data_IF_700288876252
#
_entry.id   IF_700288876252
#
_cell.length_a   1.000
_cell.length_b   1.000
_cell.length_c   1.000
_cell.angle_alpha   90.00
_cell.angle_beta   90.00
_cell.angle_gamma   90.00
#
_symmetry.space_group_name_H-M   'P 1'
#
loop_
_entity.id
_entity.type
_entity.pdbx_description
1 polymer ?
#
# COMPACT_ATOMS: atom_id res chain seq x y z
N UNK A 1 -13.46 -31.76 -21.12
CA UNK A 1 -12.15 -30.29 -20.58
C UNK A 1 -12.90 -30.55 -18.89
N UNK A 2 -12.11 -29.83 -18.38
CA UNK A 2 -12.17 -29.69 -17.18
C UNK A 2 -13.02 -28.24 -16.97
N UNK A 3 -13.79 -27.85 -16.37
CA UNK A 3 -14.64 -26.48 -16.81
C UNK A 3 -13.54 -25.32 -16.45
N UNK A 4 -12.96 -24.56 -16.72
CA UNK A 4 -11.81 -23.34 -16.34
C UNK A 4 -13.30 -22.04 -16.01
N UNK A 5 -12.31 -21.19 -15.19
CA UNK A 5 -13.35 -20.03 -14.36
C UNK A 5 -11.90 -19.08 -14.46
N UNK A 6 -12.05 -17.76 -15.14
CA UNK A 6 -11.40 -17.03 -14.92
C UNK A 6 -11.45 -16.36 -13.50
N UNK A 7 -10.40 -15.90 -13.01
CA UNK A 7 -10.41 -14.88 -11.75
C UNK A 7 -9.50 -13.21 -11.90
N UNK A 8 -10.28 -12.30 -11.87
CA UNK A 8 -10.21 -11.01 -12.16
C UNK A 8 -10.09 -9.93 -11.20
N UNK A 9 -9.23 -9.38 -10.92
CA UNK A 9 -9.35 -8.30 -10.09
C UNK A 9 -8.83 -8.65 -8.58
N UNK A 10 -8.23 -9.68 -8.20
CA UNK A 10 -7.63 -10.27 -7.27
C UNK A 10 -6.01 -9.88 -6.97
N UNK A 11 -6.17 -9.50 -5.67
CA UNK A 11 -4.41 -9.21 -5.12
C UNK A 11 -4.03 -10.62 -5.37
N UNK A 12 -2.84 -10.75 -5.20
CA UNK A 12 -1.79 -12.08 -5.17
C UNK A 12 -2.31 -13.11 -3.85
N UNK A 13 -2.21 -12.54 -2.65
CA UNK A 13 -2.98 -13.40 -1.65
C UNK A 13 -4.76 -12.92 -1.52
N UNK A 14 -5.33 -12.43 -2.06
CA UNK A 14 -6.49 -12.88 -2.28
C UNK A 14 -6.92 -13.68 -3.10
N UNK A 15 -5.88 -13.61 -3.88
CA UNK A 15 -6.18 -14.26 -4.98
C UNK A 15 -5.89 -16.13 -4.90
N UNK A 16 -4.61 -15.95 -4.11
CA UNK A 16 -4.41 -17.02 -3.18
C UNK A 16 -4.98 -17.77 -2.09
N UNK A 17 -5.96 -17.01 -1.60
CA UNK A 17 -7.29 -17.48 -1.02
C UNK A 17 -8.18 -17.90 -1.43
N UNK A 18 -8.66 -17.24 -2.48
CA UNK A 18 -10.00 -17.82 -2.97
C UNK A 18 -9.66 -19.27 -3.99
N UNK A 19 -8.73 -19.06 -4.89
CA UNK A 19 -8.26 -20.48 -5.16
C UNK A 19 -8.23 -21.27 -4.35
N UNK A 20 -7.81 -21.47 -3.21
CA UNK A 20 -7.58 -22.38 -2.05
C UNK A 20 -9.09 -22.74 -1.87
N UNK A 21 -10.13 -21.74 -1.77
CA UNK A 21 -11.53 -21.83 -1.44
C UNK A 21 -12.03 -23.01 -2.47
N UNK A 22 -12.11 -22.34 -3.64
CA UNK A 22 -12.62 -23.03 -4.81
C UNK A 22 -11.93 -24.61 -5.00
N UNK A 23 -10.81 -24.55 -5.21
CA UNK A 23 -10.21 -26.03 -5.24
C UNK A 23 -10.31 -26.83 -3.98
N UNK A 24 -10.78 -26.60 -2.69
CA UNK A 24 -11.15 -27.39 -1.58
C UNK A 24 -12.63 -28.00 -2.18
N UNK A 25 -13.74 -26.77 -2.78
CA UNK A 25 -14.80 -27.07 -2.66
C UNK A 25 -15.30 -28.24 -4.39
N UNK A 26 -14.18 -27.42 -5.13
CA UNK A 26 -14.07 -27.99 -6.71
C UNK A 26 -13.34 -28.38 -7.37
N UNK A 27 -12.28 -29.53 -6.91
CA UNK A 27 -11.12 -30.02 -7.60
C UNK A 27 -11.21 -30.17 -9.09
N UNK A 28 -12.21 -30.33 -9.27
CA UNK A 28 -12.21 -30.92 -10.75
C UNK A 28 -12.45 -29.21 -12.15
N UNK A 29 -12.32 -28.23 -11.02
CA UNK A 29 -12.35 -27.22 -12.16
C UNK A 29 -10.77 -26.23 -11.96
N UNK A 30 -10.51 -26.25 -13.44
CA UNK A 30 -8.99 -25.07 -13.54
C UNK A 30 -9.41 -24.08 -13.28
N UNK A 31 -9.00 -23.04 -12.40
CA UNK A 31 -8.80 -21.64 -11.95
C UNK A 31 -7.71 -20.86 -12.85
N UNK A 32 -7.72 -19.92 -13.55
CA UNK A 32 -6.71 -19.00 -14.01
C UNK A 32 -6.98 -17.50 -13.78
N UNK A 33 -6.00 -17.70 -12.66
CA UNK A 33 -5.98 -16.30 -11.90
C UNK A 33 -5.19 -15.24 -13.35
N UNK A 34 -6.05 -13.97 -13.77
CA UNK A 34 -5.40 -12.69 -14.36
C UNK A 34 -5.06 -11.91 -13.50
N UNK A 35 -3.75 -11.79 -13.66
CA UNK A 35 -2.87 -10.61 -13.30
C UNK A 35 -4.27 -9.33 -13.41
N UNK A 36 -3.50 -8.62 -12.57
CA UNK A 36 -4.22 -7.30 -12.41
C UNK A 36 -3.29 -6.42 -13.11
N UNK A 37 -3.96 -5.69 -14.21
CA UNK A 37 -3.52 -4.80 -15.16
C UNK A 37 -4.09 -3.15 -15.05
N UNK A 38 -3.49 -2.24 -15.73
CA UNK A 38 -3.74 -1.07 -15.71
C UNK A 38 -3.89 -0.74 -17.33
N UNK A 39 -4.33 0.64 -17.02
CA UNK A 39 -4.70 1.46 -18.16
C UNK A 39 -3.85 2.12 -18.45
N UNK A 40 -3.32 2.79 -19.44
CA UNK A 40 -2.44 3.73 -20.36
C UNK A 40 -2.65 5.08 -19.28
N UNK A 41 -3.89 4.85 -18.40
CA UNK A 41 -3.97 6.18 -17.50
C UNK A 41 -3.19 5.51 -15.81
N UNK A 42 -3.36 4.24 -15.68
CA UNK A 42 -2.82 4.39 -14.86
C UNK A 42 -4.27 3.26 -13.65
N UNK A 43 -5.19 3.64 -14.24
CA UNK A 43 -6.44 3.12 -13.81
C UNK A 43 -6.65 1.69 -13.72
N UNK A 44 -6.56 0.65 -12.71
CA UNK A 44 -7.01 -0.23 -12.72
C UNK A 44 -7.87 -0.71 -13.84
N UNK A 45 -7.81 -1.65 -14.76
CA UNK A 45 -8.76 -2.13 -15.82
C UNK A 45 -8.46 -3.37 -15.69
N UNK A 46 -9.60 -3.80 -16.85
CA UNK A 46 -9.83 -5.50 -17.16
C UNK A 46 -8.66 -5.75 -17.65
N UNK A 47 -7.95 -7.19 -17.37
CA UNK A 47 -7.28 -7.69 -17.84
C UNK A 47 -7.17 -8.10 -19.52
N UNK A 48 -6.44 -7.84 -20.26
CA UNK A 48 -6.43 -9.00 -21.58
C UNK A 48 -6.47 -10.28 -21.75
N UNK A 49 -7.46 -11.07 -22.48
CA UNK A 49 -7.74 -12.10 -22.23
C UNK A 49 -6.80 -12.63 -23.23
N UNK A 50 -5.34 -13.62 -22.93
CA UNK A 50 -5.19 -14.71 -23.64
C UNK A 50 -5.33 -16.00 -23.96
N UNK A 51 -5.09 -16.38 -25.21
CA UNK A 51 -5.54 -17.46 -25.48
C UNK A 51 -5.74 -18.60 -24.29
N UNK A 52 -5.05 -18.83 -23.54
CA UNK A 52 -5.61 -19.67 -22.61
C UNK A 52 -6.87 -19.49 -21.20
N UNK A 53 -7.63 -18.23 -21.67
CA UNK A 53 -8.88 -17.82 -21.69
C UNK A 53 -9.77 -18.05 -22.40
N UNK A 54 -9.68 -18.57 -23.48
CA UNK A 54 -10.63 -18.59 -24.52
C UNK A 54 -11.79 -19.59 -24.99
N UNK A 55 -11.45 -21.16 -23.91
CA UNK A 55 -12.04 -22.13 -23.71
C UNK A 55 -12.70 -21.98 -21.98
N UNK A 56 -12.57 -20.68 -21.10
CA UNK A 56 -13.36 -20.02 -19.69
C UNK A 56 -14.46 -20.17 -20.10
N UNK A 57 -15.38 -20.80 -19.40
CA UNK A 57 -17.07 -20.80 -19.76
C UNK A 57 -17.38 -19.83 -18.28
N UNK A 58 -16.71 -19.46 -16.57
CA UNK A 58 -16.94 -18.41 -15.93
C UNK A 58 -16.23 -17.51 -15.67
N UNK A 59 -16.68 -16.39 -15.07
CA UNK A 59 -15.67 -15.23 -14.49
C UNK A 59 -15.73 -14.73 -13.57
N UNK A 60 -15.02 -14.37 -12.37
CA UNK A 60 -14.97 -14.31 -10.83
C UNK A 60 -14.49 -12.84 -10.90
N UNK A 61 -15.51 -11.48 -11.20
CA UNK A 61 -14.77 -10.70 -10.76
C UNK A 61 -14.64 -9.47 -10.11
N UNK A 62 -13.53 -9.24 -9.11
CA UNK A 62 -13.41 -8.09 -8.27
C UNK A 62 -13.59 -6.57 -8.93
N UNK A 63 -14.94 -6.14 -8.79
CA UNK A 63 -14.99 -4.90 -10.13
C UNK A 63 -13.63 -3.84 -9.40
N UNK A 64 -13.92 -4.25 -8.06
CA UNK A 64 -12.77 -2.89 -7.23
C UNK A 64 -11.16 -3.20 -8.22
N UNK A 65 -11.28 -4.60 -7.80
CA UNK A 65 -9.94 -4.88 -8.39
C UNK A 65 -9.54 -4.78 -9.81
N UNK A 66 -10.38 -4.24 -10.67
CA UNK A 66 -10.44 -4.11 -12.34
C UNK A 66 -10.90 -2.17 -12.74
N UNK A 67 -11.01 -1.58 -11.75
CA UNK A 67 -10.85 -0.20 -11.16
C UNK A 67 -11.97 0.34 -11.31
N UNK A 68 -13.33 -0.58 -11.41
CA UNK A 68 -14.62 -0.19 -11.72
C UNK A 68 -15.45 -0.19 -9.89
N UNK A 69 -14.72 0.41 -9.32
CA UNK A 69 -15.67 0.86 -7.59
C UNK A 69 -16.66 1.14 -8.00
N UNK A 70 -17.10 1.83 -8.70
CA UNK A 70 -18.30 2.85 -8.86
C UNK A 70 -19.13 2.15 -10.17
N UNK A 71 -20.34 2.22 -9.87
CA UNK A 71 -20.97 1.99 -11.64
C UNK A 71 -21.13 3.28 -12.37
N UNK A 72 -20.54 3.04 -13.86
CA UNK A 72 -20.73 3.89 -14.77
C UNK A 72 -20.73 2.70 -15.85
N UNK A 73 -21.72 3.65 -16.84
CA UNK A 73 -21.36 3.30 -18.14
C UNK A 73 -20.59 2.58 -19.26
N UNK A 74 -19.77 3.43 -18.70
CA UNK A 74 -18.64 2.74 -19.81
C UNK A 74 -18.36 2.20 -19.26
N UNK A 75 -18.16 1.38 -18.06
CA UNK A 75 -17.54 0.04 -17.56
C UNK A 75 -18.56 -1.51 -18.04
N UNK A 76 -19.75 -0.62 -17.93
CA UNK A 76 -20.92 -1.72 -18.77
C UNK A 76 -20.17 -2.27 -19.63
N UNK A 77 -19.80 -1.96 -20.82
CA UNK A 77 -19.58 -1.92 -22.16
C UNK A 77 -18.01 -2.83 -22.41
N UNK A 78 -16.89 -2.51 -21.18
CA UNK A 78 -15.76 -2.83 -21.23
C UNK A 78 -15.90 -4.44 -20.00
N UNK A 79 -16.71 -4.68 -19.29
CA UNK A 79 -17.25 -5.92 -18.81
C UNK A 79 -18.37 -6.80 -19.50
N UNK A 80 -19.22 -5.76 -20.78
CA UNK A 80 -19.79 -6.99 -21.48
C UNK A 80 -18.69 -7.90 -22.59
N UNK A 81 -17.73 -6.71 -23.06
CA UNK A 81 -16.61 -7.44 -24.03
C UNK A 81 -15.52 -8.63 -23.62
N UNK A 82 -15.60 -7.99 -22.29
CA UNK A 82 -14.72 -8.87 -21.19
C UNK A 82 -15.54 -10.46 -21.20
N UNK A 83 -17.07 -10.56 -20.59
CA UNK A 83 -17.35 -11.55 -20.60
C UNK A 83 -17.54 -12.19 -21.39
N UNK A 84 -18.14 -11.79 -22.45
CA UNK A 84 -18.68 -12.26 -23.82
C UNK A 84 -19.68 -13.29 -23.96
N UNK A 85 -19.43 -14.76 -23.56
CA UNK A 85 -20.79 -15.61 -22.85
C UNK A 85 -20.70 -15.71 -22.02
N UNK A 86 -19.91 -15.79 -20.62
CA UNK A 86 -19.09 -16.38 -19.60
C UNK A 86 -20.27 -16.34 -18.75
N UNK A 87 -20.68 -17.31 -17.70
CA UNK A 87 -21.12 -16.94 -16.78
C UNK A 87 -20.46 -16.30 -15.69
N UNK A 88 -20.52 -15.03 -14.87
CA UNK A 88 -19.99 -13.91 -13.86
C UNK A 88 -20.56 -14.02 -12.39
N UNK A 89 -19.53 -13.76 -11.61
CA UNK A 89 -19.85 -13.47 -10.78
C UNK A 89 -19.08 -12.21 -10.05
N UNK A 90 -19.60 -11.06 -9.89
CA UNK A 90 -18.96 -9.86 -9.69
C UNK A 90 -19.27 -9.62 -8.23
N UNK A 91 -17.86 -8.92 -7.52
CA UNK A 91 -17.64 -9.08 -6.24
C UNK A 91 -17.33 -7.35 -6.34
N UNK A 92 -17.38 -6.78 -5.40
CA UNK A 92 -17.32 -5.59 -5.39
C UNK A 92 -17.85 -4.91 -3.43
N UNK A 93 -17.22 -4.37 -3.18
CA UNK A 93 -17.38 -3.50 -1.59
C UNK A 93 -18.40 -2.22 -1.77
N UNK A 94 -18.34 -1.65 -3.07
CA UNK A 94 -19.16 -0.81 -3.07
C UNK A 94 -20.86 -0.99 -3.34
N UNK A 95 -21.82 -0.16 -3.67
CA UNK A 95 -23.52 -0.89 -4.03
C UNK A 95 -23.76 -1.28 -4.68
N UNK A 96 -23.50 -2.69 -4.54
CA UNK A 96 -23.84 -4.02 -5.37
C UNK A 96 -25.09 -3.48 -5.80
N UNK A 97 -25.83 -3.08 -5.53
CA UNK A 97 -27.42 -2.50 -5.87
C UNK A 97 -27.56 -2.37 -7.21
N UNK A 98 -26.59 -0.83 -7.15
CA UNK A 98 -26.59 -0.75 -8.26
C UNK A 98 -26.28 -0.90 -9.63
N UNK A 99 -25.18 -1.94 -9.39
CA UNK A 99 -24.68 -2.99 -10.46
C UNK A 99 -26.03 -4.01 -10.77
N UNK A 100 -26.56 -4.64 -10.13
CA UNK A 100 -27.48 -5.23 -9.71
C UNK A 100 -28.94 -4.74 -10.48
N UNK A 101 -29.29 -3.30 -10.39
CA UNK A 101 -30.50 -2.47 -11.03
C UNK A 101 -30.30 -1.98 -12.10
N UNK A 102 -29.13 -2.00 -12.90
CA UNK A 102 -28.60 -1.91 -14.37
C UNK A 102 -29.24 -2.81 -15.52
N UNK A 103 -29.55 -3.99 -14.60
CA UNK A 103 -29.83 -5.46 -15.08
C UNK A 103 -29.41 -5.41 -17.07
N UNK A 104 -28.11 -5.02 -17.08
CA UNK A 104 -26.60 -5.14 -18.01
C UNK A 104 -26.55 -6.35 -18.49
N UNK A 105 -26.61 -7.44 -17.37
CA UNK A 105 -26.01 -8.94 -17.49
C UNK A 105 -27.55 -9.67 -17.97
N UNK A 106 -27.47 -11.21 -17.97
CA UNK A 106 -28.98 -11.93 -17.98
C UNK A 106 -28.63 -12.36 -16.29
N UNK A 107 -29.41 -12.70 -15.48
CA UNK A 107 -29.72 -13.05 -14.36
C UNK A 107 -29.18 -14.30 -14.22
N UNK A 108 -29.89 -15.40 -15.22
CA UNK A 108 -29.53 -16.58 -15.29
C UNK A 108 -28.26 -16.95 -15.10
N UNK A 109 -27.38 -16.46 -15.61
CA UNK A 109 -25.77 -16.76 -15.88
C UNK A 109 -24.74 -15.55 -15.22
N UNK A 110 -25.68 -14.72 -14.59
CA UNK A 110 -24.49 -13.62 -13.81
C UNK A 110 -25.10 -12.99 -12.12
N UNK A 111 -24.11 -13.51 -11.18
CA UNK A 111 -24.21 -13.49 -10.43
C UNK A 111 -23.58 -12.31 -9.45
N UNK A 112 -24.37 -11.94 -8.25
CA UNK A 112 -23.76 -10.42 -7.71
C UNK A 112 -23.21 -10.27 -6.22
N UNK A 113 -22.24 -10.35 -5.53
CA UNK A 113 -22.10 -10.49 -4.28
C UNK A 113 -21.23 -9.22 -3.53
N UNK A 114 -21.96 -8.61 -2.44
CA UNK A 114 -21.33 -7.63 -2.10
C UNK A 114 -19.91 -8.06 -0.99
N UNK A 115 -18.81 -7.55 -1.10
CA UNK A 115 -17.68 -7.94 0.27
C UNK A 115 -17.71 -6.68 1.36
N UNK A 116 -17.75 -7.16 2.69
CA UNK A 116 -17.54 -8.35 3.09
C UNK A 116 -19.10 -9.35 2.59
N UNK A 117 -18.35 -10.83 2.59
CA UNK A 117 -19.29 -11.79 2.61
C UNK A 117 -19.26 -12.97 3.38
N UNK A 118 -20.26 -13.72 4.05
CA UNK A 118 -20.14 -14.81 4.74
C UNK A 118 -20.29 -15.74 3.79
N UNK A 119 -19.00 -16.78 4.37
CA UNK A 119 -18.55 -17.97 3.84
C UNK A 119 -20.10 -19.06 2.88
N UNK A 120 -21.24 -18.78 3.95
CA UNK A 120 -22.37 -19.57 3.44
C UNK A 120 -23.17 -19.00 2.13
N UNK A 121 -22.50 -17.78 2.00
CA UNK A 121 -23.35 -17.15 0.64
C UNK A 121 -22.61 -17.17 -0.40
N UNK A 122 -21.08 -16.92 -0.20
CA UNK A 122 -20.46 -17.27 -1.11
C UNK A 122 -20.31 -18.69 -1.75
N UNK A 123 -20.36 -19.87 -1.27
CA UNK A 123 -20.65 -21.14 -1.44
C UNK A 123 -21.73 -20.98 -2.43
N UNK A 124 -22.71 -20.44 -1.61
CA UNK A 124 -24.23 -20.74 -2.87
C UNK A 124 -23.94 -20.07 -3.99
N UNK A 125 -23.57 -18.54 -3.98
CA UNK A 125 -23.07 -18.44 -5.64
C UNK A 125 -22.55 -18.91 -6.23
N UNK A 126 -21.61 -19.51 -6.09
CA UNK A 126 -19.92 -20.33 -6.05
C UNK A 126 -20.91 -21.59 -7.23
N UNK A 127 -22.11 -22.24 -6.58
CA UNK A 127 -22.56 -23.48 -6.80
C UNK A 127 -23.42 -23.07 -7.83
N UNK A 128 -24.31 -21.89 -7.91
CA UNK A 128 -25.13 -21.13 -8.73
C UNK A 128 -23.87 -21.16 -10.42
N UNK A 129 -22.88 -20.07 -10.11
CA UNK A 129 -21.99 -20.05 -10.88
C UNK A 129 -21.53 -21.03 -11.76
N UNK A 130 -20.90 -22.80 -11.25
CA UNK A 130 -20.33 -23.39 -11.29
C UNK A 130 -21.73 -24.17 -12.14
N UNK A 131 -22.86 -24.49 -11.88
CA UNK A 131 -24.34 -24.95 -12.61
C UNK A 131 -24.56 -23.97 -13.66
N UNK A 132 -24.32 -22.95 -14.20
CA UNK A 132 -24.32 -22.11 -15.35
C UNK A 132 -23.34 -21.96 -16.03
N UNK A 133 -22.00 -22.18 -15.84
CA UNK A 133 -21.08 -22.27 -16.51
C UNK A 133 -20.68 -23.56 -17.38
N UNK A 134 -21.09 -25.05 -16.35
CA UNK A 134 -21.44 -26.32 -16.85
C UNK A 134 -22.07 -26.43 -17.57
N UNK A 135 -23.92 -25.52 -17.85
CA UNK A 135 -24.62 -26.22 -18.91
C UNK A 135 -23.95 -25.14 -20.13
N UNK A 136 -23.53 -23.69 -19.86
CA UNK A 136 -22.80 -23.13 -21.38
C UNK A 136 -21.77 -24.14 -21.88
N UNK A 137 -20.92 -24.78 -21.30
CA UNK A 137 -19.85 -25.83 -21.53
C UNK A 137 -20.43 -27.08 -22.40
N UNK A 138 -21.36 -27.00 -21.82
CA UNK A 138 -22.06 -28.84 -22.39
C UNK A 138 -23.06 -28.66 -23.64
N UNK A 139 -23.45 -27.02 -23.80
CA UNK A 139 -24.38 -26.70 -24.61
C UNK A 139 -24.13 -25.62 -25.71
N UNK A 140 -23.67 -25.68 -26.68
CA UNK A 140 -23.11 -24.23 -27.83
C UNK A 140 -24.35 -23.10 -28.17
N UNK A 141 -25.25 -24.01 -28.03
CA UNK A 141 -26.80 -23.14 -28.44
C UNK A 141 -26.35 -22.61 -27.25
N UNK A 142 -26.99 -22.84 -25.72
CA UNK A 142 -26.94 -21.96 -24.72
C UNK A 142 -26.03 -21.09 -24.46
N UNK A 143 -24.85 -21.62 -24.76
CA UNK A 143 -23.21 -20.19 -25.25
C UNK A 143 -23.71 -19.17 -26.30
N UNK A 144 -24.46 -19.42 -27.30
CA UNK A 144 -24.93 -18.73 -28.67
C UNK A 144 -25.85 -17.57 -27.76
N UNK A 145 -27.13 -17.96 -27.23
CA UNK A 145 -28.02 -17.18 -26.56
C UNK A 145 -27.83 -16.26 -25.50
N UNK A 146 -26.52 -16.90 -24.76
CA UNK A 146 -26.37 -16.08 -23.67
C UNK A 146 -25.30 -15.22 -24.23
N UNK A 147 -24.54 -15.22 -25.30
CA UNK A 147 -23.98 -14.07 -25.63
C UNK A 147 -24.53 -13.16 -26.40
N UNK A 148 -25.87 -13.36 -27.25
CA UNK A 148 -26.62 -12.73 -27.94
C UNK A 148 -27.28 -11.61 -26.61
N UNK A 149 -28.03 -12.20 -25.71
CA UNK A 149 -28.62 -11.89 -24.31
C UNK A 149 -27.50 -10.84 -23.62
N UNK A 150 -26.31 -10.46 -23.55
CA UNK A 150 -25.05 -10.17 -22.68
C UNK A 150 -25.09 -8.79 -24.45
N UNK A 151 -25.29 -9.24 -25.42
CA UNK A 151 -25.11 -8.30 -25.92
C UNK A 151 -26.12 -7.43 -26.71
N UNK A 152 -27.64 -7.84 -26.30
CA UNK A 152 -28.88 -7.19 -26.70
C UNK A 152 -29.00 -5.84 -25.06
N UNK A 153 -28.80 -6.27 -23.68
CA UNK A 153 -28.86 -5.70 -22.81
C UNK A 153 -27.75 -4.77 -22.65
N UNK A 154 -26.88 -4.46 -23.18
CA UNK A 154 -26.04 -3.70 -23.21
C UNK A 154 -26.01 -2.49 -24.08
N UNK A 155 -26.50 -2.88 -25.25
CA UNK A 155 -27.31 -1.61 -26.24
C UNK A 155 -28.33 -0.72 -26.18
N UNK A 156 -28.85 -1.12 -24.95
CA UNK A 156 -29.61 -0.42 -23.98
C UNK A 156 -28.66 0.98 -23.42
N UNK A 157 -27.71 0.78 -22.81
CA UNK A 157 -26.84 1.61 -22.45
C UNK A 157 -26.13 2.37 -22.54
N UNK A 158 -25.69 2.26 -24.13
CA UNK A 158 -24.58 2.56 -24.83
C UNK A 158 -25.05 4.11 -25.47
N UNK A 159 -25.80 4.78 -24.75
CA UNK A 159 -26.24 6.39 -24.99
C UNK A 159 -25.52 7.04 -23.76
N UNK A 160 -24.69 8.51 -24.52
CA UNK A 160 -24.32 9.36 -23.85
C UNK A 160 -23.00 9.34 -22.73
N UNK A 161 -21.88 10.60 -23.39
CA UNK A 161 -21.13 11.49 -22.46
C UNK A 161 -19.45 10.99 -22.47
N UNK A 162 -18.40 11.67 -23.55
CA UNK A 162 -17.26 12.08 -23.46
C UNK A 162 -16.81 13.65 -23.17
N UNK A 163 -16.59 13.59 -21.82
CA UNK A 163 -15.83 14.80 -21.39
C UNK A 163 -14.36 14.53 -20.34
N UNK A 164 -13.26 14.62 -20.63
CA UNK A 164 -12.04 14.87 -19.26
C UNK A 164 -11.26 15.85 -19.99
N UNK A 165 -11.12 16.85 -19.29
CA UNK A 165 -10.05 17.85 -19.30
C UNK A 165 -8.94 16.96 -18.03
N UNK A 166 -7.47 17.41 -19.23
CA UNK A 166 -6.34 17.82 -18.51
C UNK A 166 -5.88 18.40 -18.05
N UNK A 167 -5.62 18.70 -17.01
CA UNK A 167 -4.96 19.80 -15.92
C UNK A 167 -3.20 19.22 -15.39
N UNK A 168 -2.62 20.11 -15.96
CA UNK A 168 -1.05 20.48 -15.77
C UNK A 168 -0.29 19.92 -14.60
N UNK A 169 0.59 19.37 -14.81
CA UNK A 169 1.35 18.67 -14.04
C UNK A 169 3.17 19.89 -13.54
N UNK A 170 2.89 20.41 -12.26
CA UNK A 170 3.78 20.91 -11.96
C UNK A 170 5.29 20.62 -11.39
N UNK A 171 6.40 21.04 -11.67
CA UNK A 171 7.65 20.61 -11.69
C UNK A 171 8.00 20.87 -10.14
N UNK A 172 8.76 19.90 -9.30
CA UNK A 172 8.81 19.85 -8.11
C UNK A 172 10.50 20.26 -7.73
N UNK A 173 10.65 21.01 -6.71
CA UNK A 173 11.61 21.66 -6.28
C UNK A 173 11.97 20.68 -4.74
N UNK A 174 13.36 19.59 -5.15
CA UNK A 174 13.32 19.10 -3.65
C UNK A 174 13.98 19.88 -2.08
N UNK A 175 13.91 19.54 -1.25
CA UNK A 175 13.99 20.17 0.18
C UNK A 175 15.50 19.17 0.17
N UNK A 176 16.11 20.28 0.95
CA UNK A 176 17.86 19.47 1.41
C UNK A 176 17.76 18.40 2.10
N UNK A 177 16.71 18.01 2.98
CA UNK A 177 16.59 16.48 3.94
C UNK A 177 16.37 15.83 3.09
N UNK A 178 15.40 16.02 1.58
CA UNK A 178 14.66 14.98 1.28
C UNK A 178 16.32 14.33 0.15
N UNK A 179 17.27 15.59 -0.34
CA UNK A 179 18.61 15.27 -0.81
C UNK A 179 19.07 14.04 -0.19
N UNK A 180 19.27 14.76 1.20
CA UNK A 180 19.84 14.00 2.38
C UNK A 180 19.54 12.15 2.39
N UNK A 181 18.72 12.22 2.93
CA UNK A 181 18.17 10.68 2.81
C UNK A 181 18.14 9.88 1.41
N UNK A 182 17.85 10.59 0.33
CA UNK A 182 18.85 10.05 -1.18
C UNK A 182 19.94 9.71 -1.20
N UNK A 183 20.82 10.57 -1.13
CA UNK A 183 22.26 10.59 -0.36
C UNK A 183 22.72 9.07 0.53
N UNK A 184 21.91 9.08 1.15
CA UNK A 184 22.34 8.47 2.40
C UNK A 184 21.52 6.25 1.59
N UNK A 185 20.32 6.47 1.04
CA UNK A 185 20.08 5.05 0.22
C UNK A 185 21.15 4.87 -0.30
N UNK A 186 21.80 5.73 -1.55
CA UNK A 186 22.68 6.00 -2.45
C UNK A 186 23.70 5.08 -2.11
N UNK A 187 24.24 5.45 -0.85
CA UNK A 187 25.75 4.96 -0.23
C UNK A 187 25.56 3.65 0.21
N UNK A 188 25.02 3.69 1.79
CA UNK A 188 24.03 2.81 2.43
C UNK A 188 23.19 1.52 2.14
N UNK A 189 22.36 1.71 1.43
CA UNK A 189 21.95 0.81 0.62
C UNK A 189 21.25 0.46 -0.68
N UNK A 190 22.78 0.54 -1.16
CA UNK A 190 23.03 0.48 -2.74
C UNK A 190 21.78 -0.39 -3.77
N UNK A 191 21.53 -1.39 -2.73
CA UNK A 191 20.81 -3.04 -3.11
C UNK A 191 19.32 -2.40 -3.45
N UNK A 192 18.52 -1.30 -3.07
CA UNK A 192 17.43 -0.38 -2.88
C UNK A 192 17.79 0.09 -4.65
N UNK A 193 17.01 -0.71 -5.88
CA UNK A 193 17.35 -0.40 -7.40
C UNK A 193 17.23 1.00 -7.03
N UNK A 194 17.66 1.30 -8.47
CA UNK A 194 18.14 3.01 -8.41
C UNK A 194 16.94 3.47 -9.49
N UNK A 195 15.51 3.02 -9.97
CA UNK A 195 14.85 3.36 -10.67
C UNK A 195 13.50 3.35 -9.77
N UNK A 196 13.31 3.56 -8.84
CA UNK A 196 12.22 3.35 -7.85
C UNK A 196 11.42 4.29 -7.33
N UNK A 197 10.08 4.30 -7.16
CA UNK A 197 9.10 5.10 -6.96
C UNK A 197 9.34 5.84 -4.98
N UNK A 198 10.36 5.08 -4.86
CA UNK A 198 10.92 5.35 -3.46
C UNK A 198 11.48 6.61 -3.73
N UNK A 199 12.23 7.02 -4.60
CA UNK A 199 13.27 8.54 -4.91
C UNK A 199 11.75 9.40 -4.77
N UNK A 200 10.64 9.19 -5.68
CA UNK A 200 9.22 10.15 -5.83
C UNK A 200 8.81 10.44 -4.92
N UNK A 201 8.56 9.62 -4.21
CA UNK A 201 8.06 9.37 -2.61
C UNK A 201 8.67 10.50 -1.58
N UNK A 202 9.93 9.83 -1.69
CA UNK A 202 10.77 11.08 -0.99
C UNK A 202 10.77 12.34 -0.82
N UNK A 203 10.95 13.08 -2.50
CA UNK A 203 10.84 14.52 -2.80
C UNK A 203 8.94 14.82 -2.41
N UNK A 204 8.47 14.11 -2.64
CA UNK A 204 6.72 14.23 -2.23
C UNK A 204 5.91 14.75 -0.72
N UNK A 205 7.04 13.23 -0.30
CA UNK A 205 6.83 13.41 1.23
C UNK A 205 7.46 14.70 2.30
N UNK A 206 8.61 15.42 1.41
CA UNK A 206 9.54 16.21 1.84
C UNK A 206 9.13 17.66 1.32
N UNK A 207 8.34 17.67 1.17
CA UNK A 207 7.68 19.07 1.15
C UNK A 207 6.94 19.59 2.51
N UNK A 208 7.11 20.67 2.57
CA UNK A 208 6.87 21.65 4.01
C UNK A 208 5.37 22.07 4.56
N UNK A 209 5.00 22.36 3.24
CA UNK A 209 3.34 22.64 3.04
C UNK A 209 2.85 21.26 2.88
N UNK A 210 1.12 21.69 2.95
CA UNK A 210 0.25 20.53 2.66
C UNK A 210 0.13 20.41 1.05
N UNK A 211 -0.24 19.07 1.07
CA UNK A 211 -0.65 19.08 -0.40
C UNK A 211 -1.60 17.68 -0.54
N UNK A 212 -2.30 17.53 -1.69
CA UNK A 212 -3.11 16.41 -2.09
C UNK A 212 -1.78 15.34 -2.80
N UNK A 213 -2.20 14.19 -3.02
CA UNK A 213 -1.72 13.35 -3.83
C UNK A 213 -2.75 12.00 -4.54
N UNK A 214 -2.64 12.35 -5.56
CA UNK A 214 -3.37 11.24 -6.61
C UNK A 214 -3.21 10.47 -7.09
N UNK A 215 -3.51 9.14 -6.99
CA UNK A 215 -3.09 8.17 -7.44
C UNK A 215 -4.24 6.39 -7.77
N UNK A 216 -4.50 7.36 -9.42
CA UNK A 216 -5.18 6.74 -10.18
C UNK A 216 -6.71 7.10 -9.25
N UNK A 217 -7.87 6.39 -8.88
CA UNK A 217 -8.96 6.82 -7.72
C UNK A 217 -8.83 7.34 -6.37
N UNK A 218 -7.73 6.99 -5.88
CA UNK A 218 -7.40 7.14 -4.30
C UNK A 218 -6.61 8.71 -4.25
N UNK A 219 -7.14 9.58 -3.37
CA UNK A 219 -6.54 10.56 -2.85
C UNK A 219 -6.21 10.36 -1.57
N UNK A 220 -4.89 11.54 -1.27
CA UNK A 220 -4.44 11.60 -0.04
C UNK A 220 -3.87 12.97 0.33
N UNK A 221 -4.57 12.99 1.28
CA UNK A 221 -3.85 14.39 1.62
C UNK A 221 -2.71 14.29 2.80
N UNK A 222 -2.08 15.39 2.82
CA UNK A 222 -0.98 15.26 3.89
C UNK A 222 -0.01 16.10 3.89
N UNK A 223 -0.13 16.67 5.70
CA UNK A 223 0.19 17.74 6.27
C UNK A 223 1.77 17.29 7.06
N UNK A 224 2.57 17.61 6.35
CA UNK A 224 3.55 17.62 6.86
C UNK A 224 4.01 17.90 8.74
N UNK A 225 3.81 19.43 8.84
CA UNK A 225 3.93 20.40 9.61
C UNK A 225 3.27 19.75 11.34
N UNK A 226 2.17 19.05 10.75
CA UNK A 226 0.75 19.03 11.34
C UNK A 226 1.14 17.37 11.62
N UNK A 227 2.30 16.72 11.17
CA UNK A 227 2.22 15.38 10.95
C UNK A 227 1.25 14.43 10.49
N UNK A 228 0.12 14.98 10.01
CA UNK A 228 -0.92 13.93 9.42
C UNK A 228 -1.13 13.45 8.27
N UNK A 229 -1.56 12.44 7.78
CA UNK A 229 -2.13 12.07 6.29
C UNK A 229 -3.78 11.74 6.53
N UNK A 230 -4.95 11.77 5.20
CA UNK A 230 -5.95 11.71 5.59
C UNK A 230 -6.00 11.04 4.18
N UNK A 231 -6.81 9.21 4.64
CA UNK A 231 -6.93 8.33 2.80
C UNK A 231 -8.41 7.97 3.30
N UNK A 232 -9.04 8.00 2.94
CA UNK A 232 -10.76 7.19 2.45
C UNK A 232 -10.00 5.52 2.75
N UNK A 233 -9.50 4.90 2.30
CA UNK A 233 -9.05 3.89 2.27
C UNK A 233 -7.59 3.11 2.26
N UNK A 234 -7.00 3.18 3.24
CA UNK A 234 -5.82 2.78 3.33
C UNK A 234 -5.01 1.55 2.62
N UNK A 235 -5.96 0.47 3.11
CA UNK A 235 -5.20 -0.98 2.32
C UNK A 235 -5.19 -0.88 0.43
N UNK A 236 -6.24 -0.19 -0.07
CA UNK A 236 -6.46 0.30 -1.51
C UNK A 236 -5.39 0.88 -1.96
N UNK A 237 -4.85 2.02 -1.10
CA UNK A 237 -3.66 3.15 -1.61
C UNK A 237 -2.44 1.92 -1.49
N UNK A 238 -2.30 1.33 -0.28
CA UNK A 238 -1.25 0.29 -0.25
C UNK A 238 -1.73 -0.46 -1.45
N UNK A 239 -2.18 -1.43 -2.29
CA UNK A 239 -2.51 -2.22 -3.10
C UNK A 239 -1.67 -0.87 -4.70
N UNK A 240 -2.16 0.21 -4.79
CA UNK A 240 -1.47 0.90 -5.63
C UNK A 240 -0.03 1.46 -5.72
N UNK A 241 0.13 1.35 -4.32
CA UNK A 241 2.09 1.88 -4.17
C UNK A 241 2.51 0.31 -3.96
N UNK A 242 2.01 -0.88 -3.68
CA UNK A 242 2.62 -1.59 -3.83
C UNK A 242 3.17 -2.29 -5.52
N UNK A 243 2.45 -1.63 -6.44
CA UNK A 243 2.35 -1.98 -7.67
C UNK A 243 3.28 -0.95 -8.27
N UNK A 244 3.06 0.28 -7.76
CA UNK A 244 3.93 1.62 -8.12
C UNK A 244 5.41 1.00 -8.04
N UNK A 245 5.77 0.36 -6.83
CA UNK A 245 7.21 -0.27 -6.65
C UNK A 245 7.54 -1.14 -7.60
N UNK A 246 6.76 -1.38 -8.33
CA UNK A 246 7.27 -2.85 -9.71
C UNK A 246 6.81 -2.71 -10.98
N UNK A 247 6.26 -1.69 -10.84
CA UNK A 247 6.13 -1.07 -12.76
C UNK A 247 6.58 0.87 -12.89
N UNK A 248 7.21 0.61 -13.80
CA UNK A 248 7.99 2.07 -13.67
C UNK A 248 6.99 2.85 -14.55
N UNK A 249 6.18 2.52 -15.41
CA UNK A 249 5.00 3.79 -15.71
C UNK A 249 4.19 4.19 -14.54
N UNK A 250 3.55 3.79 -13.33
CA UNK A 250 3.23 4.41 -12.50
C UNK A 250 4.03 5.47 -11.59
N UNK A 251 5.31 5.76 -11.93
CA UNK A 251 6.11 6.74 -11.57
C UNK A 251 5.61 8.13 -12.29
N UNK A 252 4.69 8.32 -13.55
CA UNK A 252 4.23 9.61 -13.81
C UNK A 252 2.90 9.72 -13.80
N UNK A 253 2.25 9.00 -12.58
CA UNK A 253 0.57 9.65 -12.26
C UNK A 253 0.50 9.44 -11.08
N UNK A 254 1.27 9.49 -10.37
CA UNK A 254 1.46 10.31 -8.81
C UNK A 254 1.26 11.98 -9.06
N UNK A 255 -0.53 12.29 -9.26
CA UNK A 255 -0.15 14.00 -9.21
C UNK A 255 -0.11 14.41 -7.63
N UNK A 256 0.95 15.56 -7.72
CA UNK A 256 1.00 16.19 -6.44
C UNK A 256 0.52 17.51 -6.25
N UNK A 257 -0.09 17.69 -5.89
CA UNK A 257 -1.35 19.37 -6.16
C UNK A 257 -0.89 19.74 -4.35
N UNK A 258 0.15 21.10 -4.55
CA UNK A 258 -0.35 21.54 -3.67
C UNK A 258 -1.67 22.58 -2.97
N UNK A 259 -1.44 22.35 -1.62
CA UNK A 259 -2.95 22.96 -0.93
C UNK A 259 -2.26 24.19 0.44
N UNK A 260 -3.03 24.98 0.02
CA UNK A 260 -3.38 26.19 1.20
C UNK A 260 -3.70 25.46 2.86
N UNK A 261 -3.03 26.05 4.11
CA UNK A 261 -3.53 25.44 5.01
C UNK A 261 -4.90 25.80 5.46
N UNK A 262 -5.85 26.39 4.83
CA UNK A 262 -6.94 26.82 4.61
C UNK A 262 -7.61 25.78 4.03
N UNK A 263 -7.20 25.31 2.78
CA UNK A 263 -8.15 24.30 2.10
C UNK A 263 -7.73 23.15 2.78
N UNK A 264 -6.99 22.84 3.66
CA UNK A 264 -5.94 21.37 4.54
C UNK A 264 -6.99 21.33 5.34
N UNK A 265 -7.21 22.56 6.35
CA UNK A 265 -8.44 22.84 7.63
C UNK A 265 -9.46 22.46 7.30
N UNK A 266 -10.37 22.81 6.19
CA UNK A 266 -11.81 22.42 5.59
C UNK A 266 -12.05 20.85 5.76
N UNK A 267 -11.20 20.38 4.99
CA UNK A 267 -10.72 18.85 4.73
C UNK A 267 -10.66 18.13 6.13
N UNK A 268 -9.91 18.75 6.98
CA UNK A 268 -9.91 18.04 8.28
C UNK A 268 -11.21 18.26 9.43
N UNK A 269 -11.78 19.50 8.89
CA UNK A 269 -13.21 19.62 9.41
C UNK A 269 -14.18 18.67 9.04
N UNK A 270 -14.28 18.62 7.76
CA UNK A 270 -15.26 17.89 7.30
C UNK A 270 -14.81 15.87 7.00
N UNK A 271 -13.54 15.71 7.95
CA UNK A 271 -13.24 13.94 7.75
C UNK A 271 -14.71 13.31 8.30
N UNK A 272 -15.34 13.19 8.81
CA UNK A 272 -16.24 12.22 9.31
C UNK A 272 -17.33 12.24 8.42
N UNK A 273 -17.44 13.16 7.73
CA UNK A 273 -18.96 13.24 6.74
C UNK A 273 -18.73 12.77 4.99
N UNK A 274 -16.73 12.76 4.81
CA UNK A 274 -16.25 12.44 3.60
C UNK A 274 -15.75 10.91 3.44
N UNK A 275 -15.62 10.64 4.95
CA UNK A 275 -15.63 8.76 4.78
C UNK A 275 -13.78 8.83 5.15
N UNK A 276 -12.72 10.11 5.49
CA UNK A 276 -11.08 10.21 5.33
C UNK A 276 -11.26 9.32 6.95
N UNK A 277 -10.13 8.90 7.15
CA UNK A 277 -9.56 8.49 8.35
C UNK A 277 -8.14 9.12 8.03
N UNK A 278 -8.21 9.68 9.83
CA UNK A 278 -6.80 10.21 9.78
C UNK A 278 -5.41 9.37 10.64
N UNK A 279 -4.32 9.50 10.08
CA UNK A 279 -3.25 8.39 10.48
C UNK A 279 -1.95 10.01 10.77
N UNK A 280 -1.41 9.29 11.42
CA UNK A 280 -0.12 9.78 11.56
C UNK A 280 0.59 9.84 10.36
N UNK A 281 1.29 10.69 10.11
CA UNK A 281 1.81 10.95 9.32
C UNK A 281 3.12 9.71 8.92
N UNK A 282 3.58 9.45 10.16
CA UNK A 282 5.01 8.45 10.55
C UNK A 282 4.51 6.85 9.89
N UNK A 283 3.03 6.48 10.72
CA UNK A 283 2.67 5.40 11.04
C UNK A 283 2.13 5.09 9.40
N UNK A 284 1.61 5.99 8.62
CA UNK A 284 1.18 6.15 7.24
C UNK A 284 2.24 6.05 6.55
N UNK A 285 3.38 6.51 6.42
CA UNK A 285 4.69 6.48 5.44
C UNK A 285 5.23 5.01 5.66
N UNK A 286 5.50 5.00 6.92
CA UNK A 286 6.10 3.19 7.37
C UNK A 286 5.05 2.18 6.36
N UNK A 287 3.67 1.99 6.39
CA UNK A 287 3.13 0.95 5.61
C UNK A 287 3.16 1.29 4.35
N UNK A 288 3.31 2.43 3.95
CA UNK A 288 3.51 3.00 2.23
C UNK A 288 4.79 2.48 1.78
N UNK A 289 5.74 2.37 2.70
CA UNK A 289 7.51 2.00 2.47
C UNK A 289 7.63 0.19 2.68
N UNK A 290 6.78 -0.10 3.69
CA UNK A 290 6.76 -1.71 3.87
C UNK A 290 6.37 -1.86 2.68
N UNK A 291 5.40 -2.09 2.16
CA UNK A 291 4.89 -2.60 0.96
C UNK A 291 5.68 -2.58 -0.10
N UNK A 292 6.23 -1.50 -0.51
CA UNK A 292 7.08 -1.07 -1.68
C UNK A 292 8.56 -1.39 -1.53
N UNK A 293 8.70 -1.42 -0.57
CA UNK A 293 10.50 -2.07 -0.46
C UNK A 293 10.28 -3.74 -0.55
N UNK A 294 11.63 -3.78 -0.76
CA UNK A 294 11.72 -5.57 -1.24
C UNK A 294 12.08 -6.03 -0.11
N UNK A 295 11.19 -7.27 0.53
CA UNK A 295 11.55 -7.97 1.79
C UNK A 295 13.03 -8.72 1.88
N UNK A 296 14.13 -8.55 1.18
CA UNK A 296 15.13 -8.40 1.52
C UNK A 296 15.99 -7.96 0.68
N UNK A 297 16.73 -6.91 1.69
CA UNK A 297 17.76 -5.83 1.45
C UNK A 297 18.99 -6.20 1.39
N UNK A 298 20.02 -6.40 0.23
CA UNK A 298 21.10 -6.79 0.15
C UNK A 298 22.32 -5.64 0.52
N UNK A 299 22.81 -5.01 1.58
CA UNK A 299 23.50 -3.75 1.81
C UNK A 299 24.50 -4.18 2.33
N UNK A 300 25.55 -3.50 1.79
CA UNK A 300 27.12 -3.94 2.77
C UNK A 300 26.76 -3.23 4.05
N UNK A 301 27.15 -3.98 5.03
CA UNK A 301 27.35 -3.61 6.51
C UNK A 301 28.61 -1.86 6.01
N UNK A 302 27.29 -1.04 7.21
CA UNK A 302 27.91 0.03 7.21
C UNK A 302 27.75 0.69 8.98
N UNK A 303 28.95 1.47 8.92
CA UNK A 303 28.43 2.45 10.21
C UNK A 303 27.56 2.95 10.65
N UNK A 304 26.91 3.17 10.36
CA UNK A 304 25.12 4.25 10.13
C UNK A 304 24.62 3.76 11.40
N UNK A 305 24.34 5.17 12.25
CA UNK A 305 24.03 4.84 13.48
C UNK A 305 22.23 5.27 13.35
N UNK A 306 21.30 4.69 13.85
CA UNK A 306 19.86 4.90 13.83
C UNK A 306 19.87 4.96 15.44
N UNK A 307 18.95 6.04 16.00
CA UNK A 307 18.14 6.47 16.63
C UNK A 307 16.87 6.91 16.65
N UNK A 308 16.03 6.39 17.13
CA UNK A 308 14.14 6.48 16.80
C UNK A 308 13.80 8.21 18.18
N UNK A 309 13.32 9.38 17.13
CA UNK A 309 12.90 10.02 17.99
C UNK A 309 11.73 10.02 18.79
N UNK A 310 11.00 8.96 18.32
CA UNK A 310 9.44 8.20 19.10
C UNK A 310 9.06 7.13 18.12
N UNK A 311 8.22 6.50 19.41
CA UNK A 311 8.22 5.05 18.76
C UNK A 311 6.80 5.06 17.61
N UNK A 312 7.13 4.48 16.53
CA UNK A 312 5.64 4.67 15.61
C UNK A 312 4.31 4.09 16.04
N UNK A 313 3.60 4.55 16.01
CA UNK A 313 2.37 4.07 16.58
C UNK A 313 1.91 2.96 15.33
N UNK A 314 1.91 1.42 16.21
CA UNK A 314 2.21 0.37 15.58
C UNK A 314 0.67 -0.06 15.56
N UNK A 315 -0.01 0.77 16.26
CA UNK A 315 -1.50 -0.54 17.35
C UNK A 315 -2.45 -0.64 15.69
N UNK A 316 -2.18 0.81 15.19
CA UNK A 316 -3.27 0.01 13.59
C UNK A 316 -2.92 0.08 12.72
N UNK A 317 -1.90 -0.79 12.68
CA UNK A 317 -0.66 -1.47 11.32
C UNK A 317 -1.25 -2.88 11.01
N UNK A 318 -1.67 -3.21 10.29
CA UNK A 318 -1.66 -5.12 10.23
C UNK A 318 -0.46 -5.56 10.19
N UNK A 319 -0.04 -6.72 11.01
CA UNK A 319 0.79 -7.80 10.44
C UNK A 319 2.32 -7.24 10.45
N UNK A 320 2.46 -6.27 11.86
CA UNK A 320 3.65 -5.53 12.63
C UNK A 320 4.32 -6.62 13.38
N UNK A 321 5.55 -7.80 13.04
CA UNK A 321 6.33 -8.88 13.89
C UNK A 321 6.62 -8.15 15.01
N UNK A 322 6.55 -9.03 16.46
CA UNK A 322 7.09 -8.65 17.62
C UNK A 322 8.63 -7.72 17.83
N UNK A 323 9.31 -8.62 16.96
CA UNK A 323 10.75 -8.44 16.82
C UNK A 323 10.86 -6.58 16.46
N UNK A 324 10.18 -6.30 15.36
CA UNK A 324 9.95 -4.53 14.72
C UNK A 324 9.95 -3.98 16.13
N UNK A 325 9.12 -3.84 16.82
CA UNK A 325 8.78 -3.22 18.54
C UNK A 325 9.88 -3.32 19.30
N UNK A 326 11.05 -4.84 18.98
CA UNK A 326 12.03 -4.75 20.34
C UNK A 326 13.19 -3.73 19.94
N UNK A 327 13.71 -4.49 18.35
CA UNK A 327 14.44 -3.54 17.88
C UNK A 327 14.50 -1.93 17.66
N UNK A 328 13.28 -1.32 17.45
CA UNK A 328 12.49 0.18 17.33
C UNK A 328 13.12 0.36 18.62
N UNK A 329 12.77 0.10 20.04
CA UNK A 329 12.01 0.15 20.50
C UNK A 329 13.93 0.62 21.41
N UNK A 330 14.91 -0.23 21.27
CA UNK A 330 16.42 -0.25 21.52
C UNK A 330 16.85 0.54 20.88
N UNK A 331 16.48 1.51 20.03
CA UNK A 331 17.07 2.75 19.32
C UNK A 331 16.99 4.02 19.45
N UNK A 332 15.33 4.05 20.61
CA UNK A 332 14.83 4.89 21.30
C UNK A 332 15.71 5.96 22.35
N UNK A 333 16.78 5.36 23.04
CA UNK A 333 17.43 6.01 24.06
C UNK A 333 19.02 6.25 23.81
N UNK A 334 19.73 5.12 23.08
CA UNK A 334 20.78 4.89 22.44
C UNK A 334 21.52 4.71 20.74
N UNK A 335 21.58 5.59 20.29
CA UNK A 335 22.03 5.41 18.69
C UNK A 335 22.75 4.60 18.54
N UNK A 336 22.01 3.22 17.72
CA UNK A 336 22.88 2.01 17.21
C UNK A 336 23.20 1.92 16.23
N UNK A 337 24.18 1.14 15.70
CA UNK A 337 24.77 0.85 14.18
C UNK A 337 24.22 -0.55 14.11
N UNK A 338 24.26 -1.47 12.93
CA UNK A 338 23.95 -2.93 12.62
C UNK A 338 24.76 -3.75 13.29
N UNK A 339 25.71 -3.69 13.72
CA UNK A 339 26.83 -4.47 14.46
C UNK A 339 26.23 -4.51 15.85
N UNK A 340 26.01 -3.59 16.21
CA UNK A 340 25.63 -3.19 17.95
C UNK A 340 24.25 -3.98 18.24
N UNK A 341 23.17 -4.07 17.12
CA UNK A 341 22.06 -4.52 16.87
C UNK A 341 22.31 -6.59 17.06
N UNK A 342 22.70 -6.28 15.80
CA UNK A 342 23.16 -8.00 15.44
C UNK A 342 23.99 -8.55 16.80
N UNK A 343 24.88 -7.90 17.40
CA UNK A 343 25.22 -8.54 19.17
C UNK A 343 23.87 -8.64 20.07
N UNK A 344 22.59 -7.94 20.05
CA UNK A 344 21.61 -8.25 21.05
C UNK A 344 20.63 -9.42 20.08
N UNK A 345 20.29 -8.98 18.75
CA UNK A 345 19.33 -9.60 17.95
C UNK A 345 20.22 -11.23 17.10
N UNK A 346 21.06 -11.46 17.54
CA UNK A 346 21.75 -12.26 16.43
C UNK A 346 21.39 -13.64 15.85
N UNK A 347 20.16 -14.20 16.84
CA UNK A 347 19.59 -14.99 16.72
C UNK A 347 18.55 -14.82 15.47
N UNK A 348 17.78 -13.52 15.15
CA UNK A 348 17.20 -13.13 14.11
C UNK A 348 17.57 -12.92 12.97
N UNK A 349 18.51 -12.03 13.04
CA UNK A 349 19.50 -12.00 12.05
C UNK A 349 20.18 -13.06 11.38
N UNK A 350 20.57 -14.04 12.16
CA UNK A 350 21.03 -15.46 11.34
C UNK A 350 20.37 -15.83 11.01
N UNK A 351 18.85 -15.93 11.13
CA UNK A 351 17.54 -16.80 10.59
C UNK A 351 17.31 -15.71 8.84
N UNK A 352 17.42 -14.22 9.19
CA UNK A 352 17.75 -13.39 7.79
C UNK A 352 18.49 -12.12 8.27
N UNK A 353 19.06 -12.07 7.77
CA UNK A 353 20.59 -11.06 7.62
C UNK A 353 20.00 -9.49 6.96
N UNK A 354 18.74 -9.66 6.28
CA UNK A 354 17.98 -8.65 5.41
C UNK A 354 17.28 -7.67 6.80
N UNK A 355 16.85 -8.40 7.91
CA UNK A 355 15.94 -7.91 8.75
C UNK A 355 16.14 -6.30 9.15
N UNK A 356 17.37 -5.92 9.89
CA UNK A 356 17.77 -4.95 10.61
C UNK A 356 18.10 -3.56 9.39
N UNK A 357 18.65 -4.11 8.06
CA UNK A 357 18.72 -3.49 7.14
C UNK A 357 17.43 -2.79 6.91
N UNK A 358 15.98 -3.48 6.71
CA UNK A 358 14.59 -3.51 6.31
C UNK A 358 14.03 -2.21 7.14
N UNK A 359 14.46 -2.98 8.79
CA UNK A 359 13.62 -2.14 10.19
C UNK A 359 14.60 -0.43 9.55
N UNK A 360 15.68 -0.27 9.40
CA UNK A 360 16.55 0.81 9.25
C UNK A 360 16.43 2.00 8.46
N UNK A 361 15.53 1.02 6.99
CA UNK A 361 15.80 1.89 5.98
C UNK A 361 13.83 2.50 6.59
N UNK A 362 13.11 1.48 6.91
CA UNK A 362 11.89 2.01 7.21
C UNK A 362 11.66 2.85 8.47
N UNK A 363 12.58 3.12 9.39
CA UNK A 363 12.70 4.15 10.19
C UNK A 363 13.14 5.53 9.48
N UNK A 364 13.99 5.43 8.48
CA UNK A 364 14.71 6.57 8.33
C UNK A 364 13.58 6.83 7.27
N UNK A 365 13.01 6.19 6.15
CA UNK A 365 11.69 6.79 5.21
C UNK A 365 10.94 7.11 5.72
N UNK A 366 10.18 6.69 6.60
CA UNK A 366 8.92 7.21 7.89
C UNK A 366 9.07 8.13 8.18
N UNK A 367 10.50 9.08 8.71
CA UNK A 367 10.84 10.36 9.17
C UNK A 367 10.87 9.62 10.57
N UNK A 368 10.66 8.43 11.62
CA UNK A 368 10.97 8.12 13.03
C UNK A 368 12.01 8.20 13.23
N UNK A 369 13.04 8.36 12.62
CA UNK A 369 14.44 8.16 12.28
C UNK A 369 15.02 9.87 13.24
N UNK A 370 16.02 10.32 13.95
CA UNK A 370 16.93 11.16 14.45
C UNK A 370 17.85 11.47 13.04
N UNK A 371 17.10 12.79 12.41
CA UNK A 371 18.28 12.69 11.19
C UNK A 371 19.44 13.78 11.34
N UNK A 372 19.66 14.34 12.43
CA UNK A 372 20.76 14.70 13.01
C UNK A 372 21.94 13.45 13.62
N UNK A 373 21.44 12.47 14.46
CA UNK A 373 22.09 11.29 14.90
C UNK A 373 22.95 10.27 12.76
N UNK A 374 21.59 10.26 12.23
CA UNK A 374 21.74 9.82 11.00
C UNK A 374 22.87 10.87 10.23
N UNK A 375 22.82 12.13 10.24
CA UNK A 375 23.61 12.93 9.66
C UNK A 375 25.39 13.17 9.94
N UNK A 376 25.76 12.60 11.49
CA UNK A 376 26.32 13.00 11.87
C UNK A 376 27.06 11.09 11.56
N UNK A 377 26.64 10.00 12.02
CA UNK A 377 26.98 8.86 11.30
C UNK A 377 27.53 8.54 9.91
N UNK A 378 26.48 9.68 8.92
CA UNK A 378 26.84 9.26 7.79
C UNK A 378 28.07 10.06 7.61
N UNK A 379 28.68 11.49 7.73
CA UNK A 379 29.75 12.20 7.44
C UNK A 379 31.16 12.04 7.61
N UNK A 380 30.47 11.03 8.98
CA UNK A 380 31.55 10.23 9.39
C UNK A 380 32.53 9.12 8.92
N UNK A 381 31.55 8.35 7.56
CA UNK A 381 31.92 7.18 6.55
C UNK A 381 32.84 8.22 5.91
N UNK A 382 32.61 9.19 5.20
CA UNK A 382 33.87 9.62 3.89
C UNK A 382 34.93 10.09 4.56
N UNK A 383 35.85 9.53 3.42
CA UNK A 383 37.50 10.07 4.22
C UNK A 383 37.74 11.57 4.26
N UNK A 384 36.84 11.86 2.82
CA UNK A 384 37.08 13.66 2.28
C UNK A 384 36.51 14.60 4.25
N UNK A 385 35.58 13.81 4.41
CA UNK A 385 35.06 15.07 5.86
C UNK A 385 35.97 14.46 6.94
N UNK A 386 36.06 13.38 7.53
CA UNK A 386 37.20 12.95 8.80
C UNK A 386 37.57 14.37 8.84
N UNK A 387 38.71 14.51 7.85
CA UNK A 387 39.90 15.84 7.51
C UNK A 387 39.19 17.09 8.10
N UNK A 388 37.80 17.22 7.33
CA UNK A 388 37.02 19.08 7.93
C UNK A 388 36.54 18.36 8.83
N UNK A 389 35.93 17.21 9.55
CA UNK A 389 35.73 17.54 11.05
C UNK A 389 36.44 17.35 12.17
N UNK A 390 37.57 16.81 11.80
CA UNK A 390 38.76 16.72 12.63
C UNK A 390 39.32 18.34 12.80
N UNK A 391 39.86 18.82 11.43
CA UNK A 391 40.03 20.48 11.61
C UNK A 391 39.09 21.34 12.68
N UNK A 392 37.19 21.20 12.38
CA UNK A 392 36.54 21.48 13.28
C UNK A 392 36.45 21.46 14.73
N UNK A 393 37.10 19.92 15.10
CA UNK A 393 36.94 19.73 16.27
C UNK A 393 37.84 20.09 17.38
N UNK A 394 39.16 21.09 16.80
CA UNK A 394 40.08 21.38 17.52
C UNK A 394 39.67 22.81 18.40
N UNK A 395 38.50 23.16 17.80
CA UNK A 395 37.73 24.71 17.93
C UNK A 395 36.40 24.34 18.99
N UNK A 396 35.66 23.52 19.08
CA UNK A 396 34.71 23.07 19.95
C UNK A 396 35.05 21.67 21.13
N UNK A 397 36.05 21.56 21.51
CA UNK A 397 35.59 20.52 23.03
C UNK A 397 35.02 21.18 23.77
N UNK A 398 33.36 21.46 23.98
CA UNK A 398 32.64 21.62 25.24
C UNK A 398 32.34 20.05 25.94
N UNK A 399 33.10 20.09 27.25
CA UNK A 399 32.50 18.70 27.32
C UNK A 399 31.07 18.31 27.72
N UNK A 400 30.27 17.49 28.21
CA UNK A 400 29.04 17.37 27.70
C UNK A 400 28.83 17.79 29.56
N UNK A 401 28.03 18.98 29.48
CA UNK A 401 27.27 19.19 30.75
C UNK A 401 26.08 17.77 31.16
N UNK A 402 26.28 17.40 32.10
CA UNK A 402 25.53 16.37 32.54
C UNK A 402 24.27 17.13 33.56
N UNK A 403 23.18 17.79 32.61
CA UNK A 403 22.58 18.56 33.17
C UNK A 403 21.58 17.43 34.15
N UNK A 404 21.39 16.95 35.18
CA UNK A 404 19.91 15.96 36.08
C UNK A 404 19.00 16.75 35.43
N UNK A 405 18.10 15.49 34.85
CA UNK A 405 16.75 15.77 34.79
C UNK A 405 16.13 15.98 35.88
N UNK A 406 15.64 17.08 36.09
CA UNK A 406 14.69 17.61 37.16
C UNK A 406 13.61 17.04 37.79
N UNK A 407 13.00 16.46 36.22
CA UNK A 407 11.59 15.98 36.23
C UNK A 407 11.97 14.16 36.87
N UNK A 408 12.99 13.81 36.39
CA UNK A 408 13.39 12.48 37.44
C UNK A 408 13.32 12.65 38.99
N UNK A 409 13.94 13.45 38.96
CA UNK A 409 14.76 13.68 40.36
C UNK A 409 13.80 14.41 41.08
N UNK A 410 12.66 15.08 41.06
CA UNK A 410 11.30 15.01 41.72
C UNK A 410 10.53 14.28 41.62
N UNK A 411 10.30 13.33 41.06
CA UNK A 411 9.31 12.00 40.98
C UNK A 411 10.36 11.63 41.81
N UNK A 412 11.45 10.91 41.48
CA UNK A 412 12.13 10.03 42.85
C UNK A 412 11.95 10.67 44.44
N UNK A 413 12.13 12.18 44.27
CA UNK A 413 11.65 12.62 45.93
C UNK A 413 10.17 12.73 46.24
N UNK A 414 9.31 12.36 44.94
CA UNK A 414 7.57 12.82 45.67
C UNK A 414 7.39 11.16 45.98
N UNK A 415 8.39 9.94 45.55
CA UNK A 415 7.90 9.01 45.65
C UNK A 415 6.93 8.03 44.40
N UNK A 416 6.72 8.66 43.63
CA UNK A 416 6.17 8.35 42.20
C UNK A 416 6.37 6.86 41.59
N UNK A 417 7.78 6.50 41.42
CA UNK A 417 8.16 5.89 40.86
C UNK A 417 7.59 4.47 42.07
N UNK A 418 7.67 4.49 43.45
CA UNK A 418 7.29 3.54 44.27
C UNK A 418 6.06 3.50 44.10
N UNK A 419 5.10 4.62 44.31
CA UNK A 419 3.71 4.35 44.00
C UNK A 419 3.41 4.01 42.62
N UNK A 420 3.90 3.53 41.40
CA UNK A 420 3.47 3.57 40.38
C UNK A 420 3.96 1.84 40.18
N UNK A 421 5.20 1.98 40.80
CA UNK A 421 5.47 -0.14 41.12
C UNK A 421 4.70 -0.99 42.00
N UNK A 422 4.01 -0.36 43.11
CA UNK A 422 2.88 -0.89 43.52
C UNK A 422 1.88 -1.12 42.95
N UNK A 423 1.54 -0.36 42.32
CA UNK A 423 0.00 -0.47 41.80
C UNK A 423 0.28 -1.36 40.24
N UNK A 424 2.02 -1.35 39.71
CA UNK A 424 2.13 -2.87 39.02
C UNK A 424 2.37 -4.32 38.94
N UNK A 425 2.55 -4.44 40.45
CA UNK A 425 2.95 -4.86 41.51
C UNK A 425 1.61 -6.18 41.76
N UNK A 426 0.63 -6.83 41.05
CA UNK A 426 -0.19 -8.09 41.44
C UNK A 426 0.41 -9.04 41.31
#
# INVERSE_FOLDING_TARGET
>A
MALKILLAGFSGPSAGALTLLLQRNYPNVEYLVLERCFSDDLCLTLPTLGRDADDAFAAIINLDGVGMSLFNNQHIKNLVDFLDFRASLLLTRGHIKQWQNADFLPHATNFFLSTPYAKHDMEAVLSQLIDAATRLQKNPTDTAKNRALIRSKSVNHLHDSTDTKQTELTKHTSSENGKFIQSVINTCFSGVCPNNVIYELIHIFAQEHPFKIVIGNQMVYVYPKKAIALTQNLDRLLDYFSIAGNCQVLRTNITNIALSDAEFDRMLHNIKNEGYRRYSLNSFLWQIYSTILPTRINAPRNTLKLKIRYMPNFSGMKDIPEYVHAIVSSCLIVPKNLDQLDMVFGELTQKNPSILHRIFLLSILSGSADIEVLKNSFYLQTPLDKLLHEKNKYDKESKPKTTANKGVTQAVKTGFFRRLLNKLSF
#
